data_IF_618720434266
#
_entry.id   IF_618720434266
#
_cell.length_a   1.000
_cell.length_b   1.000
_cell.length_c   1.000
_cell.angle_alpha   90.00
_cell.angle_beta   90.00
_cell.angle_gamma   90.00
#
_symmetry.space_group_name_H-M   'P 1'
#
loop_
_entity.id
_entity.type
_entity.pdbx_description
1 polymer ?
#
# COMPACT_ATOMS: atom_id res chain seq x y z
N UNK A 1 -13.91 -8.38 -2.53
CA UNK A 1 -13.97 -7.61 -1.59
C UNK A 1 -12.82 -6.43 -1.23
N UNK A 2 -13.45 -5.40 -0.22
CA UNK A 2 -13.17 -4.16 -0.18
C UNK A 2 -11.70 -3.74 0.98
N UNK A 3 -11.28 -3.22 0.45
CA UNK A 3 -9.98 -3.07 1.44
C UNK A 3 -9.76 -1.26 1.93
N UNK A 4 -8.59 -0.49 2.42
CA UNK A 4 -8.94 0.54 2.64
C UNK A 4 -7.30 0.53 2.21
N UNK A 5 -6.72 1.29 1.41
CA UNK A 5 -5.21 1.61 1.43
C UNK A 5 -4.68 2.97 2.08
N UNK A 6 -3.90 3.18 2.78
CA UNK A 6 -3.51 4.32 3.27
C UNK A 6 -1.95 4.31 3.08
N UNK A 7 -1.74 5.50 2.69
CA UNK A 7 0.12 6.27 2.41
C UNK A 7 0.38 6.88 2.87
N UNK A 8 1.36 6.80 3.42
CA UNK A 8 2.26 7.53 4.71
C UNK A 8 3.00 7.51 4.15
N UNK A 9 3.65 8.69 2.94
CA UNK A 9 4.78 9.05 2.15
C UNK A 9 5.10 10.23 2.52
N UNK A 10 6.42 10.22 3.27
CA UNK A 10 7.07 11.88 3.36
C UNK A 10 7.33 12.89 2.30
N UNK A 11 7.70 11.59 0.94
CA UNK A 11 8.04 12.70 -0.26
C UNK A 11 6.80 12.33 -1.25
N UNK A 12 5.86 12.17 -1.01
CA UNK A 12 4.61 12.15 -2.04
C UNK A 12 3.54 12.54 -1.39
N UNK A 13 3.22 13.80 -0.86
CA UNK A 13 2.29 14.34 -0.06
C UNK A 13 0.86 14.00 -0.51
N UNK A 14 1.11 14.24 -2.12
CA UNK A 14 -0.23 14.35 -2.29
C UNK A 14 -1.28 12.71 -2.60
N UNK A 15 -0.52 11.95 -1.85
CA UNK A 15 -0.80 10.42 -1.37
C UNK A 15 -1.30 10.63 -0.13
N UNK A 16 -1.02 11.40 0.90
CA UNK A 16 -1.53 11.53 2.36
C UNK A 16 -3.39 11.27 1.93
N UNK A 17 -3.32 10.32 2.99
CA UNK A 17 -4.99 9.92 2.63
C UNK A 17 -5.03 8.27 2.45
N UNK A 18 -6.46 8.58 2.64
CA UNK A 18 -7.12 6.52 2.78
C UNK A 18 -7.95 6.57 1.57
N UNK A 19 -8.19 5.33 0.92
CA UNK A 19 -8.63 5.05 -0.48
C UNK A 19 -9.22 3.85 -0.01
N UNK A 20 -10.15 3.31 -0.11
CA UNK A 20 -11.21 2.88 -0.51
C UNK A 20 -10.93 1.79 -1.98
N UNK A 21 -10.79 0.70 -2.05
CA UNK A 21 -10.75 0.08 -3.49
C UNK A 21 -11.48 -1.64 -3.39
N UNK A 22 -11.77 -2.44 -4.36
CA UNK A 22 -12.45 -3.43 -4.78
C UNK A 22 -11.38 -4.49 -5.27
N UNK A 23 -10.99 -5.27 -4.63
CA UNK A 23 -10.10 -6.34 -5.13
C UNK A 23 -10.52 -7.64 -4.56
N UNK A 24 -10.25 -8.59 -5.81
CA UNK A 24 -10.68 -9.97 -5.43
C UNK A 24 -9.84 -10.73 -4.63
N UNK A 25 -10.81 -11.57 -4.04
CA UNK A 25 -10.62 -12.43 -2.58
C UNK A 25 -8.64 -13.27 -3.39
N UNK A 26 -8.00 -12.94 -2.11
CA UNK A 26 -6.40 -13.43 -2.64
C UNK A 26 -5.62 -12.57 -2.94
N UNK A 27 -5.90 -11.28 -3.31
CA UNK A 27 -4.97 -9.84 -3.57
C UNK A 27 -3.64 -10.49 -2.12
N UNK A 28 -2.74 -10.26 -2.78
CA UNK A 28 -1.28 -9.44 -1.77
C UNK A 28 -1.43 -8.42 -1.82
N UNK A 29 -0.62 -7.97 -0.77
CA UNK A 29 -0.31 -6.60 -0.63
C UNK A 29 0.45 -6.15 -1.85
N UNK A 30 1.73 -7.19 -2.15
CA UNK A 30 1.97 -6.15 -3.45
C UNK A 30 1.02 -6.40 -4.66
N UNK A 31 0.10 -6.86 -5.21
CA UNK A 31 -0.92 -7.09 -5.82
C UNK A 31 -1.66 -5.77 -5.50
N UNK A 32 -2.10 -5.57 -4.69
CA UNK A 32 -2.82 -4.51 -4.56
C UNK A 32 -1.97 -2.78 -4.50
N UNK A 33 -1.35 -2.44 -4.07
CA UNK A 33 -0.32 -1.49 -4.34
C UNK A 33 0.22 -1.36 -5.84
N UNK A 34 0.64 -3.01 -6.43
CA UNK A 34 0.84 -2.29 -7.70
C UNK A 34 -0.76 -1.85 -8.63
N UNK A 35 -1.72 -2.48 -7.76
CA UNK A 35 -2.53 -2.01 -9.00
C UNK A 35 -3.34 -0.77 -8.77
N UNK A 36 -2.98 -0.61 -7.46
CA UNK A 36 -3.31 0.51 -6.96
C UNK A 36 -2.71 2.14 -7.65
N UNK A 37 -1.12 1.49 -7.82
CA UNK A 37 0.00 2.77 -8.34
C UNK A 37 -0.35 2.89 -10.02
N UNK A 38 -0.56 1.85 -10.94
CA UNK A 38 -1.23 1.36 -12.39
C UNK A 38 -2.23 2.87 -12.34
N UNK A 39 -2.96 2.29 -11.65
CA UNK A 39 -4.65 3.12 -11.34
C UNK A 39 -4.05 4.40 -11.62
N UNK A 40 -3.63 5.20 -10.59
CA UNK A 40 -3.63 6.47 -10.36
C UNK A 40 -1.87 7.19 -10.64
N UNK A 41 -1.61 6.44 -11.60
CA UNK A 41 -0.29 7.09 -12.39
C UNK A 41 0.92 7.12 -11.13
N UNK A 42 0.99 6.12 -10.40
CA UNK A 42 2.16 6.16 -9.52
C UNK A 42 3.11 5.21 -9.35
N UNK A 43 3.50 4.53 -10.76
CA UNK A 43 4.24 3.71 -11.27
C UNK A 43 5.30 4.28 -10.51
N UNK A 44 6.25 5.03 -10.34
CA UNK A 44 7.56 5.50 -9.64
C UNK A 44 7.74 4.83 -8.49
N UNK A 45 6.88 4.80 -7.76
CA UNK A 45 6.70 4.60 -5.95
C UNK A 45 7.01 2.98 -5.97
N UNK A 46 6.90 2.06 -7.51
CA UNK A 46 7.10 0.82 -7.73
C UNK A 46 8.23 0.26 -7.17
N UNK A 47 9.62 1.28 -7.47
CA UNK A 47 10.29 1.04 -7.49
C UNK A 47 10.84 1.03 -6.18
N UNK A 48 10.23 1.40 -5.36
CA UNK A 48 10.32 1.75 -3.94
C UNK A 48 9.86 1.02 -2.91
N UNK A 49 9.11 -0.22 -3.59
CA UNK A 49 7.67 -0.92 -2.68
C UNK A 49 9.16 -1.83 -1.57
N UNK A 50 10.11 -2.17 -1.74
CA UNK A 50 11.05 -3.03 -1.44
C UNK A 50 11.38 -2.31 -0.39
N UNK A 51 11.46 -1.07 -0.32
CA UNK A 51 12.27 0.12 1.15
C UNK A 51 10.69 0.11 2.12
N UNK A 52 10.00 0.39 1.48
CA UNK A 52 8.17 0.48 2.25
C UNK A 52 8.21 -0.44 3.72
N UNK A 53 7.63 -0.05 4.26
CA UNK A 53 6.72 -0.59 5.76
C UNK A 53 5.33 -0.76 5.05
N UNK A 54 4.86 -2.28 5.41
CA UNK A 54 3.52 -2.00 5.02
C UNK A 54 2.98 -2.99 6.60
N UNK A 55 1.56 -2.30 7.06
CA UNK A 55 1.15 -2.93 7.88
C UNK A 55 -0.46 -2.91 7.45
N UNK A 56 -1.04 -3.98 8.58
CA UNK A 56 -2.38 -4.23 8.51
C UNK A 56 -3.04 -4.45 9.39
N UNK A 57 -3.85 -2.98 9.86
CA UNK A 57 -4.37 -2.61 10.93
C UNK A 57 -3.14 -2.52 11.85
N UNK A 58 -2.66 -3.29 12.62
CA UNK A 58 -1.67 -2.89 14.03
C UNK A 58 -0.52 -4.12 13.45
N UNK A 59 -0.26 -4.96 12.58
CA UNK A 59 0.22 -5.72 12.43
C UNK A 59 1.53 -5.09 11.40
N UNK A 60 2.50 -5.93 11.09
CA UNK A 60 3.13 -5.89 10.10
C UNK A 60 3.01 -7.25 8.73
N UNK A 61 3.02 -6.40 8.01
CA UNK A 61 2.60 -7.27 6.45
C UNK A 61 4.38 -7.81 5.73
N UNK A 62 3.79 -8.26 4.74
CA UNK A 62 4.90 -8.70 3.78
C UNK A 62 4.13 -8.68 2.78
N UNK A 63 4.53 -8.31 1.17
CA UNK A 63 4.52 -8.52 0.15
C UNK A 63 3.72 -9.19 -0.28
N UNK A 64 3.82 -10.68 0.23
CA UNK A 64 3.02 -11.81 -0.39
C UNK A 64 2.06 -12.11 1.05
N UNK A 65 1.73 -10.99 1.54
CA UNK A 65 0.46 -10.81 2.54
C UNK A 65 -0.84 -10.99 1.61
N UNK A 66 -1.46 -12.16 1.87
CA UNK A 66 -3.14 -11.67 1.51
C UNK A 66 -3.84 -10.73 2.85
N UNK A 67 -4.62 -10.19 1.60
CA UNK A 67 -5.66 -9.22 2.53
C UNK A 67 -6.83 -10.24 2.32
N UNK A 68 -7.25 -9.61 3.23
CA UNK A 68 -8.87 -9.84 3.86
C UNK A 68 -10.01 -9.00 3.75
N UNK A 69 -11.06 -9.17 3.27
CA UNK A 69 -12.33 -8.33 3.52
C UNK A 69 -11.91 -7.33 4.95
N UNK A 70 -12.23 -5.96 4.14
CA UNK A 70 -12.15 -4.62 5.37
C UNK A 70 -10.72 -4.67 6.22
N UNK A 71 -9.77 -4.95 5.88
CA UNK A 71 -8.29 -4.73 6.04
C UNK A 71 -7.88 -3.34 5.59
N UNK A 72 -7.62 -2.71 6.67
CA UNK A 72 -6.89 -1.19 6.27
C UNK A 72 -5.08 -1.25 6.38
N UNK A 73 -4.60 -1.31 5.03
CA UNK A 73 -3.26 -1.27 4.12
C UNK A 73 -2.98 -0.03 4.63
N UNK A 74 -1.78 0.22 5.24
CA UNK A 74 -0.96 1.05 5.47
C UNK A 74 0.20 1.08 4.91
N UNK A 75 1.08 1.65 4.02
CA UNK A 75 2.01 1.92 2.98
C UNK A 75 2.78 3.04 3.67
N UNK A 76 4.00 2.24 4.62
CA UNK A 76 4.71 3.49 5.29
C UNK A 76 5.70 3.94 4.35
N UNK A 77 6.69 4.83 4.14
CA UNK A 77 7.66 5.54 3.40
C UNK A 77 8.59 6.19 4.53
N UNK A 78 9.41 5.68 4.74
CA UNK A 78 10.63 7.00 5.57
C UNK A 78 11.56 7.11 4.76
N UNK A 79 11.85 8.20 4.96
CA UNK A 79 13.62 8.90 3.88
C UNK A 79 14.17 8.52 4.62
N UNK A 80 15.13 7.84 4.48
CA UNK A 80 16.29 7.29 4.75
C UNK A 80 17.43 8.92 4.87
N UNK A 81 17.87 9.70 5.64
CA UNK A 81 18.83 10.72 4.88
C UNK A 81 19.86 10.29 5.14
N UNK A 82 20.32 10.49 3.86
CA UNK A 82 21.90 10.23 3.98
C UNK A 82 21.70 9.24 2.17
#
# INVERSE_FOLDING_TARGET
>A
MRVRLRFMCVDLPDLTGSQEIDIPGGTTVEQAVVEFAKTNGLEDTLNKLPESMFLIGKNTARLDTELQDKDELTVLRILHGG
#
